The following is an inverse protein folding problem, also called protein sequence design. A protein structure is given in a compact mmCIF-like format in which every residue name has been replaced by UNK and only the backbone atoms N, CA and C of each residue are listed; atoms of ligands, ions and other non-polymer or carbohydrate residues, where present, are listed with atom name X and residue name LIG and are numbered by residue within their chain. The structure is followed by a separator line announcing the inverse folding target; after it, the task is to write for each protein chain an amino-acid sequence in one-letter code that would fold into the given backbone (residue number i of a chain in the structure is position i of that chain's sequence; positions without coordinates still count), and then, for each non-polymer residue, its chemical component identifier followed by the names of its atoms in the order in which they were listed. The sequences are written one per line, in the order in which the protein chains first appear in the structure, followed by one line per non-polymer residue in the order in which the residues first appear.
data_IF_923614431665
#
_entry.id   IF_923614431665
#
_cell.length_a   1.000
_cell.length_b   1.000
_cell.length_c   1.000
_cell.angle_alpha   90.00
_cell.angle_beta   90.00
_cell.angle_gamma   90.00
#
_symmetry.space_group_name_H-M   'P 1'
#
loop_
_entity.id
_entity.type
_entity.pdbx_description
1 polymer ?
#
# COMPACT_ATOMS: atom_id res chain seq x y z
N UNK A 1 107.08 69.42 72.05
CA UNK A 1 106.45 67.81 72.19
C UNK A 1 106.06 67.87 70.41
N UNK A 2 106.40 67.01 69.76
CA UNK A 2 106.47 66.20 68.50
C UNK A 2 105.56 64.88 68.81
N UNK A 3 104.00 65.15 68.38
CA UNK A 3 103.27 63.49 68.57
C UNK A 3 104.55 62.72 67.51
N UNK A 4 104.30 61.19 68.13
CA UNK A 4 104.81 60.38 67.41
C UNK A 4 103.89 59.77 66.10
N UNK A 5 104.98 59.82 64.74
CA UNK A 5 104.01 59.56 63.58
C UNK A 5 103.60 58.52 63.46
N UNK A 6 104.42 57.13 63.92
CA UNK A 6 103.50 56.02 64.31
C UNK A 6 102.16 55.94 64.08
N UNK A 7 101.65 56.91 65.34
CA UNK A 7 100.20 57.14 66.08
C UNK A 7 98.95 57.36 64.79
N UNK A 8 99.41 58.25 64.14
CA UNK A 8 98.99 59.02 63.18
C UNK A 8 98.33 58.00 61.78
N UNK A 9 99.17 56.96 61.31
CA UNK A 9 98.75 56.32 60.33
C UNK A 9 98.59 54.77 60.79
N UNK A 10 98.50 54.37 62.33
CA UNK A 10 97.28 53.31 62.92
C UNK A 10 96.33 53.85 63.20
N UNK A 11 96.27 55.33 63.29
CA UNK A 11 94.48 55.81 63.14
C UNK A 11 93.89 55.86 62.28
N UNK A 12 94.62 56.22 61.09
CA UNK A 12 94.15 56.09 59.70
C UNK A 12 93.76 55.20 59.22
N UNK A 13 94.67 53.80 59.52
CA UNK A 13 94.12 52.43 59.26
C UNK A 13 92.70 52.00 59.90
N UNK A 14 92.51 52.43 61.37
CA UNK A 14 91.73 51.84 62.55
C UNK A 14 90.36 52.76 62.00
N UNK A 15 90.20 54.07 61.38
CA UNK A 15 89.15 54.80 60.48
C UNK A 15 89.04 53.92 58.93
N UNK A 16 90.01 53.84 58.37
CA UNK A 16 89.42 53.18 56.90
C UNK A 16 88.78 51.76 57.00
N UNK A 17 89.26 51.23 58.45
CA UNK A 17 88.76 50.06 58.45
C UNK A 17 87.49 49.95 59.60
N UNK A 18 87.04 51.09 60.06
CA UNK A 18 85.73 51.34 60.96
C UNK A 18 84.40 52.01 59.61
N UNK A 19 85.43 52.82 58.59
CA UNK A 19 84.71 53.06 57.06
C UNK A 19 84.12 52.11 56.15
N UNK A 20 85.39 50.67 55.87
CA UNK A 20 84.85 50.09 55.74
C UNK A 20 83.39 48.63 56.39
N UNK A 21 84.01 48.60 57.44
CA UNK A 21 83.15 47.90 58.67
C UNK A 21 81.38 48.77 58.10
N UNK A 22 81.42 50.12 58.62
CA UNK A 22 80.09 50.54 58.64
C UNK A 22 79.80 50.93 56.92
N UNK A 23 80.18 50.94 56.07
CA UNK A 23 79.46 50.60 54.81
C UNK A 23 79.27 49.16 54.37
N UNK A 24 79.90 48.16 55.23
CA UNK A 24 78.89 47.22 54.94
C UNK A 24 78.20 46.92 55.45
N UNK A 25 77.86 47.41 57.05
CA UNK A 25 76.59 47.38 57.81
C UNK A 25 75.77 48.25 57.37
N UNK A 26 75.56 49.68 56.39
CA UNK A 26 74.97 49.95 56.17
C UNK A 26 74.06 49.72 54.86
N UNK A 27 75.17 48.81 54.31
CA UNK A 27 74.78 48.15 52.65
C UNK A 27 74.17 46.58 53.06
N UNK A 28 74.18 46.21 54.44
CA UNK A 28 74.15 44.63 54.94
C UNK A 28 72.51 44.69 53.83
N UNK A 29 71.48 45.21 54.60
CA UNK A 29 70.06 44.95 54.13
C UNK A 29 70.00 45.13 52.46
N UNK A 30 70.74 45.91 51.78
CA UNK A 30 70.56 46.05 50.27
C UNK A 30 71.14 44.91 49.55
N UNK A 31 72.31 44.32 50.49
CA UNK A 31 73.29 42.95 49.33
C UNK A 31 72.11 41.71 49.86
N UNK A 32 71.86 41.79 51.04
CA UNK A 32 70.72 40.55 51.52
C UNK A 32 69.79 40.84 50.36
N UNK A 33 69.27 41.79 50.42
CA UNK A 33 68.06 42.06 50.03
C UNK A 33 68.53 41.66 47.96
N UNK A 34 69.37 42.16 47.31
CA UNK A 34 69.68 41.47 46.14
C UNK A 34 69.98 40.18 46.22
N UNK A 35 70.84 39.85 47.04
CA UNK A 35 71.14 38.28 46.84
C UNK A 35 69.96 37.24 47.36
N UNK A 36 68.89 37.86 48.08
CA UNK A 36 67.58 36.91 48.00
C UNK A 36 66.80 36.88 46.80
N UNK A 37 66.77 37.85 46.15
CA UNK A 37 66.33 38.09 44.82
C UNK A 37 66.75 37.28 43.64
N UNK A 38 68.27 37.23 43.91
CA UNK A 38 69.14 36.91 43.10
C UNK A 38 68.71 35.13 43.02
N UNK A 39 69.05 34.36 44.60
CA UNK A 39 68.63 33.26 44.63
C UNK A 39 66.89 32.64 44.44
N UNK A 40 66.36 33.35 44.77
CA UNK A 40 64.68 33.52 44.23
C UNK A 40 64.50 32.98 42.74
N UNK A 41 65.34 33.70 42.05
CA UNK A 41 65.09 34.20 40.53
C UNK A 41 65.96 32.50 40.12
N UNK A 42 67.32 32.44 40.74
CA UNK A 42 67.82 31.15 40.50
C UNK A 42 66.87 30.04 40.66
N UNK A 43 66.15 29.66 41.49
CA UNK A 43 65.66 28.41 41.84
C UNK A 43 64.29 28.06 40.66
N UNK A 44 63.38 29.90 40.81
CA UNK A 44 62.43 29.41 39.97
C UNK A 44 62.78 29.13 38.23
N UNK A 45 64.50 29.84 37.75
CA UNK A 45 64.69 29.30 36.73
C UNK A 45 64.97 28.07 36.53
N UNK A 46 65.42 26.88 37.71
CA UNK A 46 65.80 25.70 37.95
C UNK A 46 64.49 24.96 37.59
N UNK A 47 63.44 25.58 38.30
CA UNK A 47 62.36 24.30 38.19
C UNK A 47 61.92 24.82 37.01
N UNK A 48 61.64 26.11 36.24
CA UNK A 48 61.24 26.48 34.69
C UNK A 48 62.02 25.62 33.50
N UNK A 49 63.12 25.20 33.58
CA UNK A 49 63.79 24.27 32.75
C UNK A 49 63.59 22.86 33.57
N UNK A 50 63.60 22.09 34.62
CA UNK A 50 63.52 20.85 34.98
C UNK A 50 62.03 20.36 34.41
N UNK A 51 60.94 21.41 34.36
CA UNK A 51 59.80 20.86 34.43
C UNK A 51 59.20 21.05 32.83
N UNK A 52 60.42 21.87 32.12
CA UNK A 52 60.28 22.09 30.58
C UNK A 52 58.80 23.03 30.20
N UNK A 53 58.86 23.76 30.94
CA UNK A 53 57.43 24.90 30.93
C UNK A 53 57.24 25.65 29.53
N UNK A 54 58.41 25.70 28.59
CA UNK A 54 58.58 25.92 27.48
C UNK A 54 58.06 25.00 26.46
N UNK A 55 58.57 23.41 26.43
CA UNK A 55 58.04 22.26 25.81
C UNK A 55 56.37 21.95 26.30
N UNK A 56 56.46 22.25 27.49
CA UNK A 56 54.62 21.77 27.55
C UNK A 56 54.01 23.13 27.55
N UNK A 57 54.13 24.01 27.57
CA UNK A 57 53.43 25.52 26.83
C UNK A 57 53.33 25.36 25.68
N UNK A 58 54.46 24.88 24.44
CA UNK A 58 54.23 24.17 23.69
C UNK A 58 53.55 23.23 22.93
N UNK A 59 53.28 22.40 23.81
CA UNK A 59 52.38 21.19 23.41
C UNK A 59 50.80 20.91 24.25
N UNK A 60 50.68 22.36 24.90
CA UNK A 60 49.20 22.60 25.09
C UNK A 60 48.68 23.45 23.80
N UNK A 61 49.61 24.44 23.37
CA UNK A 61 49.46 25.02 22.31
C UNK A 61 48.97 24.36 21.02
N UNK A 62 50.19 23.26 20.41
CA UNK A 62 49.82 22.41 19.55
C UNK A 62 48.28 21.29 19.65
N UNK A 63 47.68 20.75 20.68
CA UNK A 63 47.19 20.16 21.27
C UNK A 63 45.70 21.20 21.10
N UNK A 64 45.25 22.25 21.51
CA UNK A 64 44.76 23.21 21.54
C UNK A 64 44.09 23.47 19.91
N UNK A 65 45.27 24.00 19.00
CA UNK A 65 45.38 23.74 17.75
C UNK A 65 44.39 22.38 17.05
N UNK A 66 44.97 21.29 17.32
CA UNK A 66 44.38 19.97 16.75
C UNK A 66 43.01 19.74 17.16
N UNK A 67 42.67 20.42 18.70
CA UNK A 67 41.63 19.96 18.87
C UNK A 67 40.73 20.85 18.29
N UNK A 68 40.88 21.96 17.36
CA UNK A 68 40.23 23.38 17.06
C UNK A 68 40.20 23.10 15.76
N UNK A 69 40.88 22.11 14.93
CA UNK A 69 40.90 21.26 13.42
C UNK A 69 40.13 20.74 13.64
N UNK A 70 40.22 19.15 14.27
CA UNK A 70 39.39 18.31 14.39
C UNK A 70 37.92 18.88 14.60
N UNK A 71 37.62 19.68 15.41
CA UNK A 71 36.01 20.66 15.61
C UNK A 71 35.63 20.88 13.90
N UNK A 72 36.36 21.68 14.10
CA UNK A 72 35.81 22.28 12.53
C UNK A 72 35.64 21.37 11.06
N UNK A 73 36.28 20.29 11.58
CA UNK A 73 36.23 18.83 10.34
C UNK A 73 34.79 17.86 10.80
N UNK A 74 34.59 18.08 12.00
CA UNK A 74 33.63 17.34 12.63
C UNK A 74 32.01 18.28 12.19
N UNK A 75 32.17 19.81 12.05
CA UNK A 75 30.92 20.48 11.74
C UNK A 75 30.71 20.45 10.32
N UNK A 76 31.82 20.36 9.67
CA UNK A 76 32.19 19.96 8.02
C UNK A 76 31.21 18.66 7.85
N UNK A 77 31.64 17.68 8.39
CA UNK A 77 30.70 15.90 7.94
C UNK A 77 29.45 16.32 8.46
N UNK A 78 29.08 16.94 9.62
CA UNK A 78 27.72 17.25 10.26
C UNK A 78 27.40 18.04 9.19
N UNK A 79 27.60 19.25 8.66
CA UNK A 79 27.08 20.14 7.40
C UNK A 79 26.45 18.68 6.05
N UNK A 80 27.84 18.25 5.95
CA UNK A 80 27.50 17.18 4.99
C UNK A 80 26.92 15.87 4.56
N UNK A 81 26.74 15.60 6.19
CA UNK A 81 25.75 14.56 6.71
C UNK A 81 24.02 15.02 6.20
N UNK A 82 24.03 16.31 6.96
CA UNK A 82 22.67 16.77 7.13
C UNK A 82 22.53 17.28 5.33
N UNK A 83 22.99 17.83 4.56
CA UNK A 83 22.94 17.97 3.36
C UNK A 83 23.07 16.71 2.42
N UNK A 84 22.75 15.57 2.43
CA UNK A 84 23.05 13.92 2.13
C UNK A 84 21.78 13.56 2.51
N UNK A 85 21.16 13.84 3.85
CA UNK A 85 19.52 13.46 4.29
C UNK A 85 18.56 13.65 3.54
N UNK A 86 18.76 15.61 4.05
CA UNK A 86 17.92 16.37 2.75
C UNK A 86 18.17 16.21 1.20
N UNK A 87 18.88 15.47 0.86
CA UNK A 87 18.98 14.89 -0.51
C UNK A 87 17.76 13.80 -0.54
N UNK A 88 18.92 12.91 -0.10
CA UNK A 88 18.16 11.73 0.63
C UNK A 88 16.36 11.54 0.87
N UNK A 89 15.96 12.78 1.63
CA UNK A 89 14.64 13.32 1.89
C UNK A 89 13.86 13.76 0.47
N UNK A 90 14.79 14.63 -0.75
CA UNK A 90 14.01 15.05 -2.15
C UNK A 90 13.65 14.15 -2.52
N UNK A 91 14.86 12.99 -2.73
CA UNK A 91 14.48 11.27 -3.78
C UNK A 91 13.60 10.67 -3.03
N UNK A 92 13.50 10.59 -1.79
CA UNK A 92 12.57 9.67 -1.58
C UNK A 92 10.66 10.98 -1.47
N UNK A 93 10.30 10.28 -2.53
CA UNK A 93 9.05 10.70 -2.77
C UNK A 93 7.55 11.08 -1.57
N UNK A 94 7.59 12.42 -1.13
CA UNK A 94 7.59 12.86 -0.31
C UNK A 94 6.60 11.53 0.74
N UNK A 95 6.24 11.54 2.03
CA UNK A 95 5.80 10.88 3.15
C UNK A 95 4.59 12.35 3.36
N UNK A 96 4.51 12.91 2.81
CA UNK A 96 3.36 14.05 2.41
C UNK A 96 2.34 13.73 1.29
N UNK A 97 3.04 13.30 -0.09
CA UNK A 97 2.21 12.98 -0.67
C UNK A 97 1.95 11.57 -1.12
N UNK A 98 2.57 10.47 -0.28
CA UNK A 98 2.22 9.52 0.15
C UNK A 98 1.06 9.65 1.17
N UNK A 99 1.26 10.11 1.85
CA UNK A 99 -0.20 10.31 3.32
C UNK A 99 -1.62 11.08 2.51
N UNK A 100 -1.17 12.19 1.33
CA UNK A 100 -2.18 12.42 1.01
C UNK A 100 -2.84 11.38 -0.37
N UNK A 101 -2.11 10.35 -0.90
CA UNK A 101 -3.31 9.38 -1.21
C UNK A 101 -3.17 8.21 -0.62
N UNK A 102 -3.27 7.82 0.42
CA UNK A 102 -3.61 6.85 1.53
C UNK A 102 -4.59 7.58 1.85
N UNK A 103 -4.82 8.10 2.18
CA UNK A 103 -5.89 9.77 3.14
C UNK A 103 -6.99 8.99 1.67
N UNK A 104 -7.24 9.73 0.51
CA UNK A 104 -7.81 9.67 -0.17
C UNK A 104 -8.20 7.62 -0.35
N UNK A 105 -7.01 7.26 -0.38
CA UNK A 105 -7.63 5.60 -0.86
C UNK A 105 -7.99 5.18 0.46
N UNK A 106 -8.28 5.72 1.68
CA UNK A 106 -8.69 4.92 2.97
C UNK A 106 -10.33 5.72 2.94
N UNK A 107 -9.91 7.10 2.77
CA UNK A 107 -11.30 7.82 3.01
C UNK A 107 -11.24 8.50 4.44
N UNK A 108 -10.15 8.65 5.01
CA UNK A 108 -9.96 8.94 6.62
C UNK A 108 -8.29 8.91 7.04
N UNK A 109 -8.13 10.00 7.50
CA UNK A 109 -6.47 11.20 7.85
C UNK A 109 -5.88 10.38 9.04
N UNK A 110 -6.07 9.35 10.12
CA UNK A 110 -5.82 8.94 10.80
C UNK A 110 -4.80 8.28 10.85
N UNK A 111 -4.60 7.20 9.79
CA UNK A 111 -3.28 6.50 9.32
C UNK A 111 -2.05 7.96 8.37
N UNK A 112 -1.07 7.68 8.99
CA UNK A 112 -0.23 8.32 8.01
C UNK A 112 1.44 8.06 8.57
N UNK A 113 2.24 7.60 7.22
CA UNK A 113 3.82 7.85 7.15
C UNK A 113 4.35 8.82 7.70
N UNK A 114 5.31 8.71 8.84
CA UNK A 114 6.08 9.53 9.06
C UNK A 114 7.52 8.74 9.22
N UNK A 115 8.12 9.82 8.33
CA UNK A 115 10.11 9.94 8.87
C UNK A 115 10.74 9.26 9.58
N UNK A 116 11.09 8.62 10.24
CA UNK A 116 12.32 8.79 11.76
C UNK A 116 13.93 8.51 11.08
N UNK A 117 13.99 10.08 10.94
CA UNK A 117 15.95 10.60 11.61
C UNK A 117 16.33 9.66 11.63
N UNK A 118 16.21 8.79 12.91
CA UNK A 118 16.97 8.28 13.92
C UNK A 118 17.34 6.78 13.57
N UNK A 119 15.84 5.97 12.65
CA UNK A 119 15.57 4.47 11.95
C UNK A 119 16.04 4.98 10.97
N UNK A 120 16.35 5.70 10.15
CA UNK A 120 16.67 6.04 8.37
C UNK A 120 15.02 5.41 8.27
N UNK A 121 14.08 5.29 8.12
CA UNK A 121 12.89 4.48 7.98
C UNK A 121 11.51 5.47 8.60
N UNK A 122 10.67 4.80 7.96
CA UNK A 122 9.46 5.21 8.15
C UNK A 122 8.61 4.39 8.78
N UNK A 123 8.18 5.31 9.74
CA UNK A 123 6.89 5.02 10.72
C UNK A 123 5.54 4.80 10.57
N UNK A 124 4.71 4.27 10.95
CA UNK A 124 3.00 4.33 10.58
C UNK A 124 2.71 5.05 12.04
N UNK A 125 2.21 6.14 12.11
CA UNK A 125 1.48 6.65 13.09
C UNK A 125 -0.05 7.11 12.70
N UNK A 126 -0.28 6.55 14.33
CA UNK A 126 -2.22 6.78 14.06
C UNK A 126 -2.38 7.34 14.97
N UNK A 127 -3.80 8.49 14.87
CA UNK A 127 -4.09 9.72 15.38
C UNK A 127 -2.85 10.93 15.79
N UNK A 128 -2.09 11.02 15.33
CA UNK A 128 -0.67 11.81 15.41
C UNK A 128 -0.02 11.43 17.25
N UNK A 129 -0.41 10.15 17.75
CA UNK A 129 -0.08 9.66 18.47
C UNK A 129 0.74 8.48 18.50
N UNK A 130 2.42 8.49 19.10
CA UNK A 130 3.20 7.33 18.69
C UNK A 130 3.48 6.20 17.55
N UNK A 131 4.47 5.84 17.90
CA UNK A 131 4.04 5.00 17.03
C UNK A 131 3.34 3.76 17.08
N UNK A 132 3.12 3.09 16.26
CA UNK A 132 1.68 2.13 16.02
C UNK A 132 1.74 0.95 16.71
N UNK A 133 1.23 0.30 17.64
CA UNK A 133 1.69 -1.28 18.24
C UNK A 133 1.73 -2.53 17.54
N UNK A 134 1.11 -1.49 16.18
CA UNK A 134 1.40 -2.93 14.71
C UNK A 134 0.06 -3.61 13.99
N UNK A 135 -0.68 -3.08 15.18
CA UNK A 135 -1.97 -3.52 14.81
C UNK A 135 -2.97 -2.71 13.76
N UNK A 136 -2.74 -2.97 12.46
CA UNK A 136 -3.27 -2.64 11.35
C UNK A 136 -3.44 -3.47 10.96
N UNK A 137 -5.29 -3.52 10.39
CA UNK A 137 -6.24 -4.33 9.42
C UNK A 137 -6.15 -5.17 8.66
N UNK A 138 -5.94 -5.87 7.80
CA UNK A 138 -5.76 -6.24 6.36
C UNK A 138 -5.71 -5.55 5.76
N UNK A 139 -6.75 -4.80 5.68
CA UNK A 139 -7.42 -3.76 4.37
C UNK A 139 -6.92 -2.39 4.99
N UNK A 140 -6.22 -1.90 5.67
CA UNK A 140 -4.92 -0.95 5.98
C UNK A 140 -2.86 -1.60 5.59
N UNK A 141 -3.25 -2.88 5.56
CA UNK A 141 -2.06 -3.35 5.10
C UNK A 141 -2.03 -3.67 3.87
N UNK A 142 -3.03 -3.80 3.08
CA UNK A 142 -3.32 -3.98 1.69
C UNK A 142 -3.35 -2.37 0.80
N UNK A 143 -3.63 -1.36 1.58
CA UNK A 143 -4.15 -0.16 1.45
C UNK A 143 -2.53 0.42 1.38
N UNK A 144 -1.67 0.54 2.31
CA UNK A 144 -0.28 0.98 2.55
C UNK A 144 0.79 0.38 1.51
N UNK A 145 0.95 -1.24 1.00
CA UNK A 145 1.29 -2.00 0.07
C UNK A 145 0.80 -1.19 -0.90
N UNK A 146 -0.23 -1.12 -2.04
CA UNK A 146 -1.36 -0.80 -2.86
C UNK A 146 -0.65 0.59 -3.01
N UNK A 147 -0.72 1.33 -2.31
CA UNK A 147 -0.05 3.05 -2.55
C UNK A 147 1.02 3.15 -2.89
N UNK A 148 1.77 2.37 -1.72
CA UNK A 148 3.36 2.33 -2.11
C UNK A 148 4.03 2.13 -3.09
N UNK A 149 3.42 0.60 -3.86
CA UNK A 149 3.64 0.25 -5.08
C UNK A 149 3.30 1.41 -6.19
N UNK A 150 2.34 1.79 -6.11
CA UNK A 150 1.64 2.45 -7.50
C UNK A 150 2.50 3.98 -6.92
N UNK A 151 2.90 4.60 -6.23
CA UNK A 151 3.62 5.83 -5.65
C UNK A 151 4.99 5.41 -6.48
N UNK A 152 5.60 3.89 -5.69
CA UNK A 152 7.52 3.80 -6.31
C UNK A 152 7.10 3.79 -7.70
N UNK A 153 6.43 3.36 -8.67
CA UNK A 153 6.09 3.29 -10.25
C UNK A 153 6.42 4.86 -10.69
N UNK A 154 6.23 5.74 -10.10
CA UNK A 154 6.70 7.00 -10.91
C UNK A 154 7.87 7.69 -10.31
N UNK A 155 8.35 7.45 -9.04
CA UNK A 155 9.65 7.69 -8.80
C UNK A 155 10.91 7.73 -10.11
N UNK A 156 12.39 8.22 -9.89
CA UNK A 156 13.38 8.98 -9.94
C UNK A 156 12.69 8.76 -11.59
N UNK A 157 11.58 9.65 -12.22
CA UNK A 157 11.94 10.08 -13.42
C UNK A 157 11.23 9.04 -14.11
N UNK A 158 10.82 7.79 -13.96
CA UNK A 158 9.68 6.84 -14.87
C UNK A 158 8.99 7.36 -15.37
N UNK A 159 8.64 7.16 -16.54
CA UNK A 159 7.18 7.43 -17.19
C UNK A 159 6.82 6.25 -17.55
N UNK A 160 4.75 6.43 -16.88
CA UNK A 160 3.91 5.04 -16.45
C UNK A 160 3.86 4.48 -18.19
N UNK A 161 3.69 5.19 -19.62
CA UNK A 161 3.81 5.08 -20.47
C UNK A 161 4.63 4.00 -21.01
N UNK A 162 6.30 4.00 -20.60
CA UNK A 162 6.94 3.35 -20.99
C UNK A 162 7.11 1.65 -20.04
N UNK A 163 6.12 1.75 -19.26
CA UNK A 163 6.03 1.00 -17.75
C UNK A 163 5.30 0.01 -17.75
N UNK A 164 5.49 -1.70 -18.03
CA UNK A 164 4.81 -2.90 -17.80
C UNK A 164 4.43 -2.76 -16.33
N UNK A 165 3.31 -2.97 -15.67
CA UNK A 165 2.33 -3.14 -14.42
C UNK A 165 2.27 -4.24 -14.40
N UNK A 166 2.50 -5.13 -13.30
CA UNK A 166 1.89 -6.38 -12.92
C UNK A 166 1.09 -5.96 -11.37
N UNK A 167 -0.17 -5.96 -11.11
CA UNK A 167 -1.26 -6.13 -10.11
C UNK A 167 -1.47 -7.40 -9.31
N UNK A 168 -0.95 -8.31 -8.62
CA UNK A 168 -1.32 -9.20 -8.12
C UNK A 168 -2.09 -9.07 -7.19
N UNK A 169 -3.62 -9.54 -7.19
CA UNK A 169 -4.54 -9.22 -5.85
C UNK A 169 -4.78 -7.79 -5.23
N UNK A 170 -4.98 -6.64 -5.63
CA UNK A 170 -5.06 -5.58 -5.04
C UNK A 170 -6.10 -5.44 -3.96
N UNK A 171 -6.79 -6.23 -3.88
CA UNK A 171 -7.85 -6.46 -2.37
C UNK A 171 -8.03 -7.12 -1.74
N UNK A 172 -7.57 -7.36 -0.54
CA UNK A 172 -7.99 -8.82 -0.22
C UNK A 172 -9.66 -9.15 0.26
N UNK A 173 -9.50 -10.07 0.05
CA UNK A 173 -11.08 -11.21 0.12
C UNK A 173 -12.07 -10.42 1.43
N UNK A 174 -11.36 -9.93 2.37
CA UNK A 174 -12.09 -9.90 3.44
C UNK A 174 -12.29 -7.85 3.66
N UNK A 175 -12.15 -7.53 2.29
CA UNK A 175 -12.24 -5.92 2.28
C UNK A 175 -13.23 -5.19 1.41
N UNK A 176 -13.90 -5.74 1.57
CA UNK A 176 -15.45 -4.99 0.01
C UNK A 176 -15.20 -4.12 0.62
N UNK A 177 -14.97 -2.94 1.93
CA UNK A 177 -15.10 -1.68 1.78
C UNK A 177 -13.98 -0.68 0.84
N UNK A 178 -12.33 -1.17 0.52
CA UNK A 178 -12.09 -0.53 -0.21
C UNK A 178 -11.78 -1.21 -1.31
N UNK A 179 -12.32 -2.08 -1.85
CA UNK A 179 -12.92 -2.38 -3.34
C UNK A 179 -13.22 -1.00 -4.33
N UNK A 180 -14.12 -0.76 -4.25
CA UNK A 180 -13.94 0.75 -5.40
C UNK A 180 -12.92 1.54 -5.13
N UNK A 181 -11.77 1.85 -3.94
CA UNK A 181 -11.21 2.57 -3.93
C UNK A 181 -9.60 2.04 -5.00
N UNK A 182 -9.54 0.86 -4.14
CA UNK A 182 -8.80 -0.37 -5.39
C UNK A 182 -8.60 -0.21 -6.80
N UNK A 183 -10.42 -0.17 -7.48
CA UNK A 183 -10.29 -0.53 -8.80
C UNK A 183 -10.15 1.63 -9.42
N UNK A 184 -10.68 2.63 -8.45
CA UNK A 184 -10.27 3.80 -8.89
C UNK A 184 -8.78 4.35 -9.16
N UNK A 185 -8.38 3.62 -8.05
CA UNK A 185 -6.73 3.94 -7.89
C UNK A 185 -6.08 3.59 -8.99
N UNK A 186 -6.30 1.94 -9.42
CA UNK A 186 -5.54 1.28 -10.35
C UNK A 186 -5.86 1.77 -11.59
N UNK A 187 -7.41 2.06 -12.27
CA UNK A 187 -7.25 3.03 -13.23
C UNK A 187 -6.92 4.01 -13.72
N UNK A 188 -6.82 4.91 -12.53
CA UNK A 188 -6.50 6.50 -12.44
C UNK A 188 -4.73 7.01 -12.74
N UNK A 189 -4.41 5.89 -12.14
CA UNK A 189 -3.04 5.38 -12.10
C UNK A 189 -2.25 5.14 -13.14
N UNK A 190 -2.67 3.49 -13.86
CA UNK A 190 -2.02 2.68 -14.51
C UNK A 190 -2.89 2.97 -16.25
N UNK A 191 -3.95 3.49 -16.21
CA UNK A 191 -4.68 3.25 -17.38
C UNK A 191 -3.79 3.93 -18.48
N UNK A 192 -2.09 4.94 -18.15
CA UNK A 192 -1.50 5.40 -19.59
C UNK A 192 -0.62 3.85 -19.22
N UNK A 193 -0.08 3.39 -18.65
CA UNK A 193 1.05 2.02 -18.48
C UNK A 193 1.06 1.56 -19.79
N UNK A 194 2.16 1.25 -20.40
CA UNK A 194 2.52 0.35 -21.48
C UNK A 194 1.52 -1.40 -21.63
N UNK A 195 1.61 -1.58 -20.71
CA UNK A 195 0.58 -2.73 -20.31
C UNK A 195 0.60 -2.89 -18.29
N UNK A 196 -0.60 -3.12 -18.48
CA UNK A 196 -1.13 -3.38 -17.41
C UNK A 196 -1.90 -5.00 -17.48
N UNK A 197 -1.06 -5.63 -16.25
CA UNK A 197 -1.56 -7.12 -15.64
C UNK A 197 -2.59 -6.61 -15.07
N UNK A 198 -3.41 -7.31 -14.63
CA UNK A 198 -4.41 -7.18 -13.25
C UNK A 198 -4.86 -8.79 -12.87
N UNK A 199 -4.32 -9.48 -11.90
CA UNK A 199 -4.70 -10.92 -11.47
C UNK A 199 -5.38 -10.68 -10.09
N UNK A 200 -6.32 -11.62 -10.18
CA UNK A 200 -7.06 -11.63 -8.61
C UNK A 200 -8.40 -12.49 -8.59
N UNK A 201 -8.30 -13.18 -7.38
CA UNK A 201 -9.37 -13.88 -7.62
C UNK A 201 -10.93 -13.71 -7.14
N UNK A 202 -10.72 -12.01 -6.50
CA UNK A 202 -12.06 -11.55 -6.33
C UNK A 202 -12.99 -11.11 -7.54
N UNK A 203 -14.13 -12.22 -7.83
CA UNK A 203 -14.95 -11.91 -8.65
C UNK A 203 -15.61 -10.41 -9.09
N UNK A 204 -16.05 -10.00 -8.07
CA UNK A 204 -16.49 -8.56 -8.07
C UNK A 204 -15.57 -7.32 -8.35
N UNK A 205 -14.15 -7.44 -7.98
CA UNK A 205 -12.63 -7.17 -8.44
C UNK A 205 -12.96 -6.98 -9.84
N UNK A 206 -12.47 -8.63 -10.32
CA UNK A 206 -12.50 -8.76 -12.03
C UNK A 206 -13.83 -8.16 -12.79
N UNK A 207 -14.73 -8.22 -11.89
CA UNK A 207 -15.81 -7.43 -13.09
C UNK A 207 -15.58 -5.89 -13.19
N UNK A 208 -15.38 -5.13 -12.07
CA UNK A 208 -14.92 -3.80 -12.54
C UNK A 208 -14.11 -3.50 -13.61
N UNK A 209 -13.01 -3.95 -13.26
CA UNK A 209 -11.70 -4.12 -14.12
C UNK A 209 -12.26 -4.63 -15.94
N UNK A 210 -13.03 -5.55 -16.04
CA UNK A 210 -13.54 -6.39 -17.20
C UNK A 210 -14.53 -5.23 -17.68
N UNK A 211 -15.30 -4.49 -16.90
CA UNK A 211 -16.27 -3.32 -17.40
C UNK A 211 -15.42 -2.34 -17.86
N UNK A 212 -14.32 -1.99 -17.33
CA UNK A 212 -13.31 -1.00 -17.84
C UNK A 212 -12.35 -1.36 -18.85
N UNK A 213 -12.12 -2.46 -19.05
CA UNK A 213 -11.55 -3.21 -20.14
C UNK A 213 -12.58 -3.24 -21.40
N UNK A 214 -13.96 -3.75 -21.07
CA UNK A 214 -14.37 -3.91 -22.19
C UNK A 214 -14.86 -2.50 -22.71
N UNK A 215 -14.99 -1.67 -22.14
CA UNK A 215 -15.39 -0.49 -22.36
C UNK A 215 -14.19 0.13 -23.15
N UNK A 216 -13.01 -0.17 -23.02
CA UNK A 216 -11.85 0.57 -23.95
C UNK A 216 -11.84 0.01 -25.32
N UNK A 217 -11.89 -1.30 -25.04
CA UNK A 217 -11.92 -2.15 -26.47
C UNK A 217 -13.03 -1.34 -27.47
N UNK A 218 -14.06 -1.54 -26.80
CA UNK A 218 -15.17 -0.51 -27.64
C UNK A 218 -15.24 0.44 -28.24
N UNK A 219 -14.35 1.42 -27.62
CA UNK A 219 -13.94 2.43 -28.04
C UNK A 219 -13.02 3.14 -28.79
N UNK A 220 -11.97 1.85 -29.14
CA UNK A 220 -11.05 1.31 -30.03
C UNK A 220 -11.36 0.72 -31.28
N UNK A 221 -12.22 -0.03 -31.09
CA UNK A 221 -13.22 -0.78 -32.36
C UNK A 221 -14.07 0.34 -33.43
N UNK A 222 -15.03 1.06 -31.71
CA UNK A 222 -15.44 2.22 -32.92
C UNK A 222 -14.47 3.14 -33.67
N UNK A 223 -13.37 3.55 -33.20
CA UNK A 223 -12.04 4.05 -33.85
C UNK A 223 -11.43 3.50 -35.36
N UNK A 224 -11.82 2.04 -35.38
CA UNK A 224 -11.17 1.54 -36.67
C UNK A 224 -9.96 0.54 -35.99
N UNK A 225 -9.84 0.76 -34.47
CA UNK A 225 -8.70 0.14 -34.17
C UNK A 225 -8.83 -1.32 -33.72
N UNK A 226 -7.89 -2.58 -33.22
CA UNK A 226 -8.08 -3.58 -32.88
C UNK A 226 -8.16 -3.49 -31.27
N UNK A 227 -8.55 -4.68 -30.57
CA UNK A 227 -8.77 -4.26 -29.24
C UNK A 227 -7.30 -5.14 -28.86
N UNK A 228 -7.54 -4.73 -27.31
CA UNK A 228 -5.87 -4.63 -26.56
C UNK A 228 -6.31 -4.87 -25.33
N UNK A 229 -7.42 -5.46 -24.92
CA UNK A 229 -7.64 -5.59 -23.84
C UNK A 229 -7.92 -7.28 -23.64
N UNK A 230 -7.51 -8.04 -22.88
CA UNK A 230 -7.90 -9.58 -23.10
C UNK A 230 -8.22 -10.23 -21.69
N UNK A 231 -9.10 -11.53 -21.69
CA UNK A 231 -9.19 -11.78 -19.88
C UNK A 231 -8.83 -13.20 -20.09
N UNK A 232 -7.99 -13.39 -18.73
CA UNK A 232 -8.18 -15.27 -18.48
C UNK A 232 -7.95 -15.56 -17.20
N UNK A 233 -8.92 -16.98 -17.24
CA UNK A 233 -8.68 -17.85 -15.99
C UNK A 233 -7.33 -18.54 -16.03
N UNK A 234 -6.96 -18.83 -14.48
CA UNK A 234 -6.11 -19.96 -14.16
C UNK A 234 -6.66 -21.34 -13.62
N UNK A 235 -6.68 -22.20 -14.54
CA UNK A 235 -7.01 -23.75 -14.27
C UNK A 235 -6.08 -24.32 -13.49
N UNK A 236 -6.44 -25.00 -12.45
CA UNK A 236 -5.73 -26.32 -11.78
C UNK A 236 -5.82 -27.65 -12.36
N UNK A 237 -4.94 -28.61 -13.28
CA UNK A 237 -5.54 -29.45 -13.51
C UNK A 237 -5.17 -30.35 -12.03
N UNK A 238 -6.29 -31.36 -12.15
CA UNK A 238 -6.27 -32.57 -10.94
C UNK A 238 -4.99 -33.20 -11.35
N UNK A 239 -4.72 -33.75 -10.10
CA UNK A 239 -3.21 -34.69 -10.23
C UNK A 239 -2.13 -34.52 -9.84
N UNK A 240 -1.71 -33.21 -10.13
CA UNK A 240 -0.16 -32.44 -10.11
C UNK A 240 -0.44 -31.28 -9.13
N UNK A 241 -0.39 -30.87 -8.41
CA UNK A 241 0.69 -30.06 -7.36
C UNK A 241 1.21 -29.02 -7.63
N UNK A 242 0.79 -27.91 -7.83
CA UNK A 242 1.50 -26.72 -8.39
C UNK A 242 2.00 -26.58 -9.75
N UNK A 243 0.75 -26.94 -10.37
CA UNK A 243 0.37 -26.46 -11.76
C UNK A 243 -0.69 -25.72 -11.93
N UNK A 244 -0.93 -24.83 -12.94
CA UNK A 244 -1.83 -24.00 -13.58
C UNK A 244 -1.89 -23.64 -14.92
N UNK A 245 -2.64 -23.67 -15.72
CA UNK A 245 -2.79 -23.30 -17.08
C UNK A 245 -3.50 -22.23 -17.09
N UNK A 246 -2.99 -20.97 -17.71
CA UNK A 246 -3.54 -19.87 -18.52
C UNK A 246 -4.80 -20.28 -19.65
N UNK A 247 -5.98 -20.21 -19.74
CA UNK A 247 -6.56 -20.51 -20.60
C UNK A 247 -7.53 -19.32 -20.77
N UNK A 248 -8.23 -18.80 -21.88
CA UNK A 248 -8.89 -17.95 -22.54
C UNK A 248 -10.09 -17.68 -20.98
N UNK A 249 -10.89 -16.60 -21.04
CA UNK A 249 -11.98 -16.40 -19.87
C UNK A 249 -12.98 -16.44 -20.99
N UNK A 250 -14.04 -17.72 -20.61
CA UNK A 250 -15.04 -17.95 -20.95
C UNK A 250 -16.09 -17.05 -21.59
N UNK A 251 -16.91 -17.02 -22.87
CA UNK A 251 -17.71 -16.11 -22.75
C UNK A 251 -18.53 -15.73 -21.56
N UNK A 252 -19.12 -16.03 -20.80
CA UNK A 252 -19.89 -16.16 -19.69
C UNK A 252 -19.23 -15.18 -18.75
N UNK A 253 -17.57 -15.18 -18.74
CA UNK A 253 -17.13 -14.23 -18.02
C UNK A 253 -16.65 -13.14 -18.45
N UNK A 254 -16.92 -13.18 -19.81
CA UNK A 254 -16.42 -11.57 -20.47
C UNK A 254 -17.60 -10.86 -21.07
N UNK A 255 -18.82 -11.67 -21.51
CA UNK A 255 -20.21 -11.11 -21.88
C UNK A 255 -21.02 -10.28 -21.13
N UNK A 256 -21.62 -11.07 -19.88
CA UNK A 256 -22.43 -11.10 -18.68
C UNK A 256 -22.33 -9.96 -17.47
N UNK A 257 -22.98 -9.12 -17.35
CA UNK A 257 -22.99 -8.17 -16.00
C UNK A 257 -23.17 -9.07 -14.62
N UNK A 258 -24.28 -9.83 -14.97
CA UNK A 258 -24.91 -10.69 -13.84
C UNK A 258 -25.30 -11.87 -13.96
N UNK A 259 -24.90 -12.29 -13.07
CA UNK A 259 -26.18 -13.88 -13.17
C UNK A 259 -26.93 -14.06 -13.89
N UNK A 260 -28.16 -12.69 -13.65
CA UNK A 260 -29.53 -13.38 -14.68
C UNK A 260 -29.40 -13.48 -15.91
N UNK A 261 -28.63 -12.03 -16.24
CA UNK A 261 -28.19 -12.47 -17.57
C UNK A 261 -27.47 -13.64 -18.72
N UNK A 262 -26.82 -14.20 -18.03
CA UNK A 262 -26.42 -15.63 -18.20
C UNK A 262 -26.89 -16.59 -17.99
N UNK A 263 -28.13 -16.77 -16.96
CA UNK A 263 -28.85 -17.54 -17.26
C UNK A 263 -30.21 -17.48 -18.40
N UNK A 264 -30.77 -16.35 -18.46
CA UNK A 264 -31.36 -16.02 -19.43
C UNK A 264 -31.18 -16.47 -20.98
N UNK A 265 -29.99 -15.94 -21.50
CA UNK A 265 -29.40 -16.64 -22.66
C UNK A 265 -28.88 -18.12 -22.46
N UNK A 266 -28.58 -18.62 -21.42
CA UNK A 266 -28.22 -20.05 -21.29
C UNK A 266 -29.61 -20.82 -21.45
N UNK A 267 -30.51 -20.40 -20.88
CA UNK A 267 -32.08 -21.24 -21.17
C UNK A 267 -32.93 -20.67 -22.03
N UNK A 268 -33.00 -19.38 -22.96
CA UNK A 268 -32.68 -19.40 -24.42
C UNK A 268 -32.56 -19.76 -25.21
N UNK A 269 -30.88 -20.44 -25.57
CA UNK A 269 -30.32 -21.29 -26.48
C UNK A 269 -30.85 -22.44 -25.92
N UNK A 270 -31.20 -22.77 -25.25
CA UNK A 270 -31.78 -24.33 -24.76
C UNK A 270 -33.07 -24.47 -25.41
N UNK A 271 -33.71 -23.28 -25.53
CA UNK A 271 -35.00 -23.33 -26.46
C UNK A 271 -35.07 -23.89 -27.78
N UNK A 272 -33.43 -23.98 -28.51
CA UNK A 272 -33.77 -24.38 -29.64
C UNK A 272 -33.58 -26.11 -29.66
N UNK A 273 -33.27 -26.36 -28.39
CA UNK A 273 -32.72 -27.89 -28.39
C UNK A 273 -34.17 -28.77 -28.26
N UNK A 274 -34.20 -29.92 -29.52
CA UNK A 274 -35.57 -30.44 -29.73
C UNK A 274 -35.40 -31.71 -28.24
N UNK A 275 -34.33 -31.59 -27.66
CA UNK A 275 -34.37 -32.82 -26.90
C UNK A 275 -32.91 -32.32 -25.55
N UNK A 276 -33.41 -32.66 -24.38
CA UNK A 276 -32.16 -32.50 -23.35
C UNK A 276 -31.65 -33.45 -22.97
N UNK A 277 -30.63 -34.08 -22.81
CA UNK A 277 -30.24 -34.81 -21.67
C UNK A 277 -30.44 -34.93 -20.58
N UNK A 278 -30.05 -36.14 -19.81
CA UNK A 278 -30.46 -35.71 -17.88
C UNK A 278 -29.79 -34.51 -17.60
N UNK A 279 -28.75 -34.54 -17.56
CA UNK A 279 -27.88 -33.15 -16.86
C UNK A 279 -27.97 -32.37 -17.24
N UNK A 280 -28.45 -32.03 -18.54
CA UNK A 280 -29.06 -30.56 -19.15
C UNK A 280 -30.58 -30.44 -18.53
N UNK A 281 -31.26 -31.53 -18.28
CA UNK A 281 -32.21 -31.43 -17.92
C UNK A 281 -32.80 -30.73 -16.79
N UNK A 282 -31.48 -31.26 -15.49
CA UNK A 282 -31.35 -30.76 -14.03
C UNK A 282 -30.97 -29.38 -14.36
N UNK A 283 -29.85 -29.50 -14.54
CA UNK A 283 -29.25 -27.84 -15.05
C UNK A 283 -30.38 -26.98 -15.34
N UNK A 284 -31.24 -26.79 -16.52
CA UNK A 284 -32.08 -26.49 -17.17
C UNK A 284 -32.97 -26.11 -16.24
N UNK A 285 -33.57 -26.74 -15.39
CA UNK A 285 -34.28 -26.73 -14.16
C UNK A 285 -34.17 -25.88 -12.81
N UNK A 286 -32.92 -25.96 -12.54
CA UNK A 286 -32.39 -25.02 -11.83
C UNK A 286 -32.26 -23.56 -12.20
N UNK A 287 -31.84 -23.87 -13.39
CA UNK A 287 -31.56 -22.38 -13.97
C UNK A 287 -33.23 -22.01 -14.27
N UNK A 288 -33.99 -22.42 -14.25
CA UNK A 288 -35.39 -21.73 -14.91
C UNK A 288 -36.04 -21.21 -13.51
N UNK A 289 -35.97 -21.89 -12.32
CA UNK A 289 -36.40 -21.35 -10.69
C UNK A 289 -35.95 -20.13 -10.74
N UNK A 290 -34.04 -19.67 -10.64
CA UNK A 290 -33.69 -18.93 -10.12
C UNK A 290 -33.90 -17.72 -11.55
N UNK A 291 -34.39 -17.87 -12.81
CA UNK A 291 -34.73 -17.09 -13.65
C UNK A 291 -36.19 -16.76 -13.46
N UNK A 292 -36.99 -17.23 -13.06
CA UNK A 292 -38.41 -16.75 -12.98
C UNK A 292 -38.46 -16.16 -11.42
N UNK A 293 -37.85 -16.66 -10.31
CA UNK A 293 -37.81 -16.31 -9.16
C UNK A 293 -36.80 -14.77 -8.85
N UNK A 294 -35.68 -14.65 -9.66
CA UNK A 294 -35.03 -12.82 -10.35
C UNK A 294 -36.14 -12.14 -10.88
N UNK A 295 -36.36 -12.40 -11.59
CA UNK A 295 -37.56 -11.51 -12.60
C UNK A 295 -38.88 -11.15 -11.84
N UNK A 296 -39.95 -11.96 -11.52
CA UNK A 296 -40.59 -12.37 -10.58
C UNK A 296 -40.03 -10.98 -9.02
N UNK A 297 -39.30 -11.22 -8.73
CA UNK A 297 -38.14 -10.71 -7.68
C UNK A 297 -38.21 -8.80 -8.07
N UNK A 298 -37.89 -8.90 -9.15
CA UNK A 298 -37.88 -7.41 -9.70
C UNK A 298 -39.01 -6.63 -9.99
N UNK A 299 -39.80 -7.64 -10.96
CA UNK A 299 -41.13 -7.13 -11.46
C UNK A 299 -42.41 -6.84 -9.69
N UNK A 300 -42.35 -7.86 -9.04
CA UNK A 300 -43.06 -7.60 -7.58
C UNK A 300 -42.45 -7.48 -6.29
N UNK A 301 -41.57 -6.55 -5.81
CA UNK A 301 -40.73 -6.48 -4.56
C UNK A 301 -41.85 -6.91 -3.41
N UNK A 302 -42.60 -6.52 -3.76
CA UNK A 302 -43.88 -7.03 -2.34
C UNK A 302 -43.46 -8.41 -1.50
N UNK A 303 -43.40 -8.90 -2.57
CA UNK A 303 -43.34 -11.03 -2.24
C UNK A 303 -41.94 -11.74 -2.47
N UNK A 304 -41.39 -10.87 -2.07
CA UNK A 304 -39.29 -11.43 -2.21
C UNK A 304 -39.11 -12.58 -1.38
N UNK A 305 -39.93 -13.43 -0.91
CA UNK A 305 -39.58 -14.93 0.09
C UNK A 305 -40.19 -15.83 -0.02
N UNK A 306 -40.75 -15.92 -1.37
CA UNK A 306 -41.76 -17.13 -1.89
C UNK A 306 -42.00 -16.97 -2.95
N UNK A 307 -41.51 -18.08 -3.75
CA UNK A 307 -41.60 -17.97 -4.70
C UNK A 307 -43.30 -18.11 -5.52
N UNK A 308 -44.03 -19.06 -4.79
CA UNK A 308 -45.46 -19.51 -4.60
C UNK A 308 -46.20 -17.94 -5.14
N UNK A 309 -45.65 -17.02 -3.84
CA UNK A 309 -46.47 -15.58 -4.27
C UNK A 309 -46.43 -14.84 -5.14
N UNK A 310 -44.51 -14.90 -5.45
CA UNK A 310 -44.46 -14.38 -6.86
C UNK A 310 -45.16 -14.89 -7.71
N UNK A 311 -45.40 -15.82 -8.39
CA UNK A 311 -45.55 -16.73 -9.47
C UNK A 311 -47.39 -16.17 -9.48
N UNK A 312 -48.06 -15.99 -8.30
CA UNK A 312 -49.38 -15.70 -8.59
C UNK A 312 -49.50 -14.70 -8.81
N UNK A 313 -48.40 -13.61 -8.53
CA UNK A 313 -48.60 -12.01 -8.19
C UNK A 313 -48.38 -12.05 -10.53
N UNK A 314 -47.35 -12.54 -10.50
CA UNK A 314 -47.45 -12.65 -12.25
C UNK A 314 -48.69 -13.48 -13.19
N UNK A 315 -49.32 -14.14 -12.35
CA UNK A 315 -50.32 -14.62 -12.94
C UNK A 315 -51.74 -13.66 -13.31
N UNK A 316 -51.63 -12.61 -12.66
CA UNK A 316 -53.10 -11.47 -12.46
C UNK A 316 -53.50 -11.67 -13.32
N UNK A 317 -52.73 -10.85 -14.75
CA UNK A 317 -52.73 -10.07 -16.07
C UNK A 317 -52.67 -10.89 -16.97
N UNK A 318 -52.47 -12.26 -16.89
CA UNK A 318 -51.97 -13.14 -18.19
C UNK A 318 -53.66 -13.56 -18.68
N UNK A 319 -53.61 -13.59 -19.92
CA UNK A 319 -54.34 -14.47 -20.89
C UNK A 319 -53.88 -15.59 -21.71
N UNK A 320 -52.75 -15.66 -21.68
CA UNK A 320 -52.15 -16.46 -22.56
C UNK A 320 -51.46 -17.69 -21.16
N UNK A 321 -51.15 -17.35 -20.52
CA UNK A 321 -50.74 -17.96 -19.10
C UNK A 321 -51.85 -18.28 -18.29
N UNK A 322 -51.94 -19.85 -17.86
CA UNK A 322 -53.11 -20.02 -17.41
C UNK A 322 -52.81 -20.77 -15.96
N UNK A 323 -53.86 -20.91 -14.81
CA UNK A 323 -53.33 -21.38 -13.63
C UNK A 323 -52.31 -22.63 -14.14
N UNK A 324 -52.47 -23.92 -14.80
CA UNK A 324 -52.64 -24.96 -14.74
C UNK A 324 -50.82 -24.98 -15.61
N UNK A 325 -50.79 -23.64 -16.41
CA UNK A 325 -49.24 -23.70 -16.99
C UNK A 325 -48.20 -22.68 -15.65
N UNK A 326 -48.61 -22.49 -14.89
CA UNK A 326 -48.21 -21.75 -13.46
C UNK A 326 -47.85 -22.58 -12.58
N UNK A 327 -49.29 -23.76 -12.83
CA UNK A 327 -48.57 -24.93 -11.49
C UNK A 327 -48.02 -26.45 -12.30
N UNK A 328 -47.65 -26.17 -13.80
CA UNK A 328 -46.65 -26.72 -14.36
C UNK A 328 -45.19 -26.74 -14.08
N UNK A 329 -45.48 -25.40 -14.22
CA UNK A 329 -43.88 -24.54 -14.45
C UNK A 329 -43.71 -24.68 -12.55
N UNK A 330 -44.21 -24.37 -11.51
CA UNK A 330 -44.31 -24.04 -10.63
C UNK A 330 -43.82 -25.55 -10.06
N UNK A 331 -44.09 -26.85 -10.35
CA UNK A 331 -44.23 -28.38 -10.16
C UNK A 331 -42.64 -28.81 -10.79
N UNK A 332 -42.28 -28.18 -12.33
CA UNK A 332 -41.32 -28.24 -12.58
C UNK A 332 -40.09 -27.94 -11.95
N UNK A 333 -39.97 -26.67 -11.73
CA UNK A 333 -38.92 -25.77 -10.90
C UNK A 333 -38.24 -26.09 -9.54
N UNK A 334 -39.67 -26.86 -8.49
CA UNK A 334 -39.63 -27.32 -7.39
C UNK A 334 -38.67 -28.87 -7.29
N UNK A 335 -39.63 -29.80 -7.99
CA UNK A 335 -39.24 -30.97 -8.12
C UNK A 335 -37.74 -31.22 -8.40
N UNK A 336 -37.33 -30.68 -9.44
CA UNK A 336 -35.50 -30.86 -9.80
C UNK A 336 -34.88 -30.05 -9.45
N UNK A 337 -35.27 -28.91 -8.53
CA UNK A 337 -34.50 -27.84 -7.81
C UNK A 337 -34.52 -27.82 -6.69
N UNK A 338 -35.26 -28.65 -5.63
CA UNK A 338 -34.93 -29.02 -4.03
C UNK A 338 -34.01 -30.31 -4.13
N UNK A 339 -33.03 -30.01 -3.39
CA UNK A 339 -32.19 -31.21 -2.68
C UNK A 339 -33.13 -31.90 -2.02
N UNK A 340 -34.52 -32.11 -1.10
CA UNK A 340 -35.19 -32.82 -0.29
C UNK A 340 -35.65 -34.22 -1.31
N UNK A 341 -35.88 -34.08 -2.68
CA UNK A 341 -36.38 -34.87 -3.25
C UNK A 341 -35.95 -35.25 -4.58
N UNK A 342 -34.91 -35.70 -4.97
CA UNK A 342 -34.48 -35.92 -6.13
C UNK A 342 -34.65 -37.89 -6.06
N UNK A 343 -35.62 -38.17 -6.12
CA UNK A 343 -36.25 -39.09 -6.47
C UNK A 343 -35.64 -39.94 -8.02
N UNK A 344 -34.61 -40.30 -7.90
CA UNK A 344 -33.75 -41.27 -9.26
C UNK A 344 -34.86 -42.12 -9.46
N UNK A 345 -36.01 -42.27 -10.15
CA UNK A 345 -36.08 -43.61 -11.01
C UNK A 345 -36.25 -43.02 -12.26
N UNK A 346 -35.75 -44.31 -13.05
CA UNK A 346 -35.40 -44.22 -15.10
C UNK A 346 -36.78 -43.88 -15.53
N UNK A 347 -38.12 -43.67 -14.79
CA UNK A 347 -39.40 -42.99 -15.50
C UNK A 347 -39.00 -41.28 -14.69
N UNK A 348 -38.65 -41.07 -13.91
CA UNK A 348 -38.18 -39.29 -13.31
C UNK A 348 -37.19 -38.60 -14.46
N UNK A 349 -36.33 -39.14 -15.42
CA UNK A 349 -35.11 -38.63 -16.28
C UNK A 349 -35.65 -38.84 -17.62
N UNK A 350 -36.86 -39.34 -17.93
CA UNK A 350 -37.64 -39.64 -19.49
C UNK A 350 -38.01 -38.59 -19.35
N UNK A 351 -39.35 -38.51 -17.80
CA UNK A 351 -40.05 -37.59 -18.02
C UNK A 351 -39.67 -35.78 -17.59
N UNK A 352 -38.27 -35.74 -17.42
CA UNK A 352 -37.54 -34.65 -17.03
C UNK A 352 -37.19 -34.38 -18.17
N UNK A 353 -36.27 -34.87 -19.44
CA UNK A 353 -36.14 -34.70 -20.92
C UNK A 353 -37.47 -34.38 -21.68
N UNK A 354 -38.22 -34.71 -21.23
CA UNK A 354 -38.95 -34.36 -22.32
C UNK A 354 -40.13 -33.29 -21.95
N UNK A 355 -40.27 -32.78 -21.13
CA UNK A 355 -40.80 -31.90 -20.00
C UNK A 355 -40.14 -30.88 -20.04
N UNK A 356 -38.97 -31.02 -19.97
CA UNK A 356 -38.22 -29.31 -19.91
C UNK A 356 -38.06 -28.76 -20.93
N UNK A 357 -38.04 -28.72 -22.18
CA UNK A 357 -38.05 -28.32 -23.50
C UNK A 357 -39.66 -27.46 -23.66
N UNK A 358 -40.77 -28.01 -22.83
CA UNK A 358 -41.68 -27.10 -23.24
C UNK A 358 -41.98 -26.48 -22.03
N UNK A 359 -41.49 -26.65 -20.69
CA UNK A 359 -41.48 -25.83 -19.33
C UNK A 359 -41.02 -24.48 -19.69
N UNK A 360 -39.76 -24.76 -20.81
CA UNK A 360 -38.74 -23.56 -20.55
C UNK A 360 -39.33 -22.57 -21.94
N UNK A 361 -39.86 -23.09 -23.06
CA UNK A 361 -40.63 -21.98 -23.95
C UNK A 361 -41.46 -21.54 -23.16
N UNK A 362 -42.62 -22.62 -22.35
CA UNK A 362 -43.52 -21.79 -21.71
C UNK A 362 -43.02 -20.70 -20.64
N UNK A 363 -42.13 -20.88 -19.69
CA UNK A 363 -41.44 -20.04 -19.24
C UNK A 363 -41.15 -18.34 -19.85
N UNK A 364 -40.33 -18.99 -21.51
CA UNK A 364 -40.42 -17.75 -21.84
C UNK A 364 -41.47 -16.82 -22.08
N UNK A 365 -42.54 -17.88 -22.48
CA UNK A 365 -43.61 -16.96 -23.23
C UNK A 365 -44.35 -16.70 -21.97
N UNK A 366 -44.21 -16.94 -21.07
CA UNK A 366 -44.75 -15.92 -19.93
C UNK A 366 -44.15 -14.75 -19.44
N UNK A 367 -43.06 -15.26 -19.21
CA UNK A 367 -42.00 -13.84 -19.21
C UNK A 367 -42.41 -12.39 -20.24
N UNK A 368 -42.43 -12.81 -21.36
CA UNK A 368 -43.21 -12.34 -22.47
C UNK A 368 -44.24 -11.30 -22.61
N UNK A 369 -45.50 -12.16 -21.72
CA UNK A 369 -46.36 -11.69 -21.50
C UNK A 369 -46.88 -10.98 -20.15
N UNK A 370 -45.62 -10.63 -19.30
CA UNK A 370 -46.03 -10.17 -18.03
C UNK A 370 -44.52 -8.90 -17.61
N UNK A 371 -43.87 -9.07 -19.06
CA UNK A 371 -43.52 -7.83 -19.32
C UNK A 371 -42.53 -8.00 -21.18
N UNK A 372 -43.32 -7.66 -21.66
CA UNK A 372 -42.75 -7.22 -23.09
C UNK A 372 -41.41 -6.69 -23.46
N UNK A 373 -41.64 -5.64 -22.83
CA UNK A 373 -40.39 -4.47 -23.01
C UNK A 373 -39.49 -5.11 -22.91
N UNK A 374 -38.93 -5.53 -21.06
CA UNK A 374 -37.96 -6.02 -20.70
C UNK A 374 -37.64 -7.58 -21.81
N UNK A 375 -38.53 -8.72 -21.80
CA UNK A 375 -38.19 -9.53 -22.72
C UNK A 375 -37.24 -9.34 -24.50
N UNK A 376 -38.22 -8.48 -24.75
CA UNK A 376 -37.42 -8.09 -26.11
C UNK A 376 -36.42 -7.36 -25.77
N UNK A 377 -35.93 -6.59 -24.93
CA UNK A 377 -34.40 -5.96 -24.56
C UNK A 377 -33.19 -7.06 -24.06
N UNK A 378 -34.14 -8.44 -23.45
CA UNK A 378 -32.78 -9.05 -23.30
C UNK A 378 -32.73 -10.33 -24.30
N UNK A 379 -33.85 -10.65 -24.98
CA UNK A 379 -33.73 -11.30 -26.65
C UNK A 379 -32.04 -10.54 -27.33
N UNK A 380 -32.64 -9.10 -27.17
CA UNK A 380 -31.09 -8.31 -28.02
C UNK A 380 -30.18 -8.72 -27.42
N UNK A 381 -30.54 -8.68 -25.84
CA UNK A 381 -28.87 -9.02 -25.30
C UNK A 381 -28.38 -10.39 -25.32
N UNK A 382 -29.05 -11.29 -25.39
CA UNK A 382 -28.91 -12.79 -25.74
C UNK A 382 -28.41 -13.09 -27.05
N UNK A 383 -28.92 -12.28 -28.37
CA UNK A 383 -28.49 -12.78 -29.38
C UNK A 383 -27.45 -11.84 -29.94
N UNK A 384 -26.86 -10.64 -29.23
CA UNK A 384 -25.86 -9.98 -29.65
C UNK A 384 -24.36 -10.92 -29.18
#
# INVERSE_FOLDING_TARGET
MKPPTNFNDILKSIVALVGKHNNKTSNFKSETSKSKVALELHFAAAEVQEFDYAGSEKKCNDLESEAKNDHKEIEKISLEVGAIEAALSNETVGAKEFNDILHRFIGRSELCLNFNQKKKGYEIIRNGVGEHDGNLSEGEKTAIAFVYFITKLKENGNNIKDTIVVVDDPVSSFDSNHLFHAYSFLRTQCTEAKQLFVLTHNFTYFKLVRDWFTGTNRNRVKKGNAENCFFYRLDAPPGSPRHSLLVDADDSLKNYGSEYHYIFKKLYEYRAHTTLNRDEAFLTANLARKLVESFFTFKYPRRRSDISQLMEAGLKDCTITTPELKEKIYRFINKYSHSDVIEITEESAENLAGESHSVIGNIFQWLEEVDKKHYDEMIQVATA
#
